data_IF_010570744469
#
_entry.id   IF_010570744469
#
_cell.length_a   1.000
_cell.length_b   1.000
_cell.length_c   1.000
_cell.angle_alpha   90.00
_cell.angle_beta   90.00
_cell.angle_gamma   90.00
#
_symmetry.space_group_name_H-M   'P 1'
#
loop_
_entity.id
_entity.type
_entity.pdbx_description
1 polymer ?
#
# COMPACT_ATOMS: atom_id res chain seq x y z
N UNK A 1 -27.79 -22.33 6.34
CA UNK A 1 -26.60 -22.07 5.35
C UNK A 1 -26.16 -21.46 4.51
N UNK A 2 -25.11 -20.25 5.35
CA UNK A 2 -25.02 -18.95 4.28
C UNK A 2 -24.97 -19.71 2.96
N UNK A 3 -25.64 -18.92 1.98
CA UNK A 3 -25.44 -19.31 0.56
C UNK A 3 -24.09 -19.06 -0.09
N UNK A 4 -23.37 -20.08 -0.04
CA UNK A 4 -22.17 -20.10 -0.78
C UNK A 4 -21.66 -19.16 -1.92
N UNK A 5 -21.26 -17.84 -1.62
CA UNK A 5 -20.92 -16.77 -1.92
C UNK A 5 -19.65 -17.16 -2.64
N UNK A 6 -19.36 -17.17 -4.20
CA UNK A 6 -17.74 -17.64 -4.16
C UNK A 6 -16.62 -16.34 -4.53
N UNK A 7 -16.00 -16.76 -3.39
CA UNK A 7 -14.79 -16.06 -3.25
C UNK A 7 -14.12 -15.26 -4.53
N UNK A 8 -13.86 -15.82 -5.28
CA UNK A 8 -13.84 -15.67 -7.40
C UNK A 8 -15.19 -15.55 -7.99
N UNK A 9 -15.15 -14.50 -9.07
CA UNK A 9 -15.65 -13.97 -9.49
C UNK A 9 -14.81 -13.41 -11.02
N UNK A 10 -15.74 -14.33 -11.90
CA UNK A 10 -15.03 -13.99 -12.91
C UNK A 10 -16.31 -12.38 -13.48
N UNK A 11 -15.87 -11.96 -14.77
CA UNK A 11 -16.31 -10.89 -15.53
C UNK A 11 -17.42 -10.65 -15.69
N UNK A 12 -18.28 -11.71 -15.82
CA UNK A 12 -19.89 -11.42 -15.79
C UNK A 12 -20.70 -12.35 -14.51
N UNK A 13 -20.01 -11.57 -13.59
CA UNK A 13 -20.49 -12.22 -11.80
C UNK A 13 -20.87 -13.41 -12.21
N UNK A 14 -19.73 -14.22 -12.08
CA UNK A 14 -20.13 -15.78 -12.36
C UNK A 14 -18.94 -16.25 -11.38
N UNK A 15 -18.94 -17.56 -10.34
CA UNK A 15 -18.09 -18.46 -10.44
C UNK A 15 -17.29 -18.55 -11.33
N UNK A 16 -15.96 -18.45 -11.10
CA UNK A 16 -14.70 -18.78 -11.99
C UNK A 16 -14.78 -20.49 -11.14
N UNK A 17 -14.10 -20.85 -13.07
CA UNK A 17 -14.35 -22.53 -13.46
C UNK A 17 -13.14 -22.93 -12.97
N UNK A 18 -12.85 -24.41 -12.81
CA UNK A 18 -11.51 -24.83 -12.94
C UNK A 18 -10.63 -24.95 -14.00
N UNK A 19 -11.32 -25.13 -15.04
CA UNK A 19 -10.76 -24.60 -16.66
C UNK A 19 -9.78 -23.85 -16.38
N UNK A 20 -10.21 -22.17 -16.13
CA UNK A 20 -10.28 -20.71 -15.98
C UNK A 20 -8.78 -21.31 -15.38
N UNK A 21 -8.81 -21.49 -13.83
CA UNK A 21 -7.46 -21.76 -13.26
C UNK A 21 -6.31 -22.26 -14.14
N UNK A 22 -6.39 -23.79 -14.48
CA UNK A 22 -5.90 -24.44 -15.04
C UNK A 22 -5.23 -23.55 -16.69
N UNK A 23 -5.84 -22.97 -17.38
CA UNK A 23 -5.21 -22.14 -18.46
C UNK A 23 -4.50 -20.66 -18.01
N UNK A 24 -5.16 -20.15 -16.54
CA UNK A 24 -4.43 -19.22 -16.26
C UNK A 24 -3.38 -19.17 -15.71
N UNK A 25 -2.54 -20.46 -15.13
CA UNK A 25 -1.45 -20.57 -14.58
C UNK A 25 -0.20 -20.64 -15.37
N UNK A 26 -0.54 -21.49 -16.62
CA UNK A 26 0.93 -21.28 -17.23
C UNK A 26 1.10 -19.83 -18.60
N UNK A 27 -0.37 -19.12 -18.49
CA UNK A 27 -0.27 -17.84 -19.42
C UNK A 27 0.49 -16.70 -18.58
N UNK A 28 0.65 -17.10 -16.84
CA UNK A 28 1.02 -16.01 -16.33
C UNK A 28 2.30 -16.65 -16.58
N UNK A 29 2.55 -17.56 -16.08
CA UNK A 29 4.08 -18.11 -16.58
C UNK A 29 5.02 -17.58 -17.62
N UNK A 30 3.99 -17.20 -18.83
CA UNK A 30 4.72 -16.78 -20.06
C UNK A 30 4.76 -15.62 -19.87
N UNK A 31 4.20 -14.83 -19.74
CA UNK A 31 3.84 -13.36 -19.14
C UNK A 31 5.20 -13.12 -18.37
N UNK A 32 5.71 -13.72 -17.61
CA UNK A 32 6.60 -13.57 -16.04
C UNK A 32 7.97 -14.34 -17.16
N UNK A 33 7.94 -14.88 -18.30
CA UNK A 33 8.82 -15.01 -19.02
C UNK A 33 9.95 -16.67 -17.90
N UNK A 34 9.00 -17.03 -17.43
CA UNK A 34 9.91 -18.25 -16.39
C UNK A 34 8.94 -19.67 -17.78
N UNK A 35 7.94 -19.59 -18.34
CA UNK A 35 7.43 -20.62 -19.19
C UNK A 35 8.62 -20.89 -20.39
N UNK A 36 8.47 -21.83 -20.59
CA UNK A 36 9.75 -22.73 -21.83
C UNK A 36 8.39 -23.57 -22.22
N UNK A 37 9.00 -23.62 -23.86
CA UNK A 37 7.90 -24.43 -24.88
C UNK A 37 8.38 -25.91 -24.81
N UNK A 38 7.77 -26.67 -23.97
CA UNK A 38 8.18 -28.01 -24.36
C UNK A 38 8.11 -28.37 -26.12
N UNK A 39 9.24 -28.38 -26.43
CA UNK A 39 9.32 -28.65 -28.26
C UNK A 39 8.54 -30.51 -28.11
N UNK A 40 7.32 -30.73 -28.66
CA UNK A 40 6.73 -32.12 -28.30
C UNK A 40 6.55 -32.40 -30.05
N UNK A 41 6.74 -33.65 -30.53
CA UNK A 41 7.17 -34.25 -31.72
C UNK A 41 5.51 -34.23 -32.05
N UNK A 42 4.41 -33.73 -31.51
CA UNK A 42 2.94 -34.26 -31.56
C UNK A 42 2.30 -32.63 -31.61
N UNK A 43 1.85 -31.73 -32.72
CA UNK A 43 0.77 -30.53 -32.93
C UNK A 43 0.66 -29.55 -31.47
N UNK A 44 0.53 -29.91 -30.20
CA UNK A 44 0.07 -30.09 -28.65
C UNK A 44 1.38 -29.55 -27.92
N UNK A 45 1.01 -27.99 -27.79
CA UNK A 45 2.04 -27.59 -27.07
C UNK A 45 1.85 -27.77 -25.92
N UNK A 46 3.22 -28.37 -24.64
CA UNK A 46 3.11 -29.27 -23.67
C UNK A 46 3.62 -27.70 -22.64
N UNK A 47 2.69 -27.50 -21.65
CA UNK A 47 3.26 -26.16 -20.49
C UNK A 47 4.22 -26.84 -19.89
N UNK A 48 5.49 -25.98 -19.64
CA UNK A 48 5.85 -26.88 -18.24
C UNK A 48 5.87 -26.13 -16.73
N UNK A 49 5.39 -25.40 -16.78
CA UNK A 49 4.45 -24.38 -15.50
C UNK A 49 3.42 -24.61 -15.69
N UNK A 50 2.31 -25.46 -14.47
CA UNK A 50 1.00 -25.96 -14.68
C UNK A 50 0.38 -25.23 -13.31
N UNK A 51 -0.31 -25.82 -12.48
CA UNK A 51 -1.34 -25.76 -11.22
C UNK A 51 -0.63 -26.60 -10.53
N UNK A 52 -0.25 -27.89 -10.91
CA UNK A 52 0.47 -28.57 -10.31
C UNK A 52 1.75 -28.53 -10.19
N UNK A 53 2.72 -28.03 -10.76
CA UNK A 53 4.01 -27.33 -10.65
C UNK A 53 4.24 -26.24 -9.51
N UNK A 54 2.71 -25.41 -9.46
CA UNK A 54 2.78 -24.43 -8.57
C UNK A 54 2.42 -25.09 -7.15
N UNK A 55 1.73 -25.97 -7.04
CA UNK A 55 1.29 -27.14 -5.74
C UNK A 55 2.98 -27.14 -5.56
N UNK A 56 3.37 -28.00 -5.74
CA UNK A 56 4.77 -28.53 -5.65
C UNK A 56 5.71 -27.89 -5.23
N UNK A 57 5.65 -26.63 -5.78
CA UNK A 57 6.61 -25.14 -5.75
C UNK A 57 6.32 -25.09 -4.43
N UNK A 58 4.92 -24.89 -3.65
CA UNK A 58 4.57 -24.49 -2.61
C UNK A 58 4.71 -25.41 -1.58
N UNK A 59 4.65 -27.13 -1.71
CA UNK A 59 5.53 -27.92 -0.98
C UNK A 59 6.51 -27.74 -0.72
N UNK A 60 7.71 -27.53 -1.59
CA UNK A 60 8.48 -27.42 -1.51
C UNK A 60 9.27 -26.07 -0.88
N UNK A 61 9.03 -25.21 -0.87
CA UNK A 61 9.39 -23.76 -0.07
C UNK A 61 8.87 -24.25 1.26
N UNK A 62 7.68 -24.82 1.67
CA UNK A 62 6.82 -25.37 3.22
C UNK A 62 8.57 -26.26 3.86
N UNK A 63 8.71 -27.22 2.77
CA UNK A 63 9.56 -27.76 3.70
C UNK A 63 11.05 -27.86 3.82
N UNK A 64 11.56 -26.49 2.58
CA UNK A 64 12.35 -26.00 2.75
C UNK A 64 12.86 -25.21 3.93
N UNK A 65 11.54 -24.25 4.74
CA UNK A 65 11.42 -23.30 5.50
C UNK A 65 11.46 -23.78 6.78
N UNK A 66 11.62 -25.51 6.79
CA UNK A 66 11.01 -26.58 8.09
C UNK A 66 9.77 -26.36 8.63
N UNK A 67 8.50 -26.46 7.94
CA UNK A 67 7.45 -26.60 8.10
C UNK A 67 7.22 -27.56 8.89
N UNK A 68 6.30 -27.91 9.47
CA UNK A 68 5.99 -29.71 10.23
C UNK A 68 5.54 -30.31 8.82
N UNK A 69 5.71 -31.82 8.51
CA UNK A 69 5.97 -32.32 7.40
C UNK A 69 3.87 -32.86 7.14
N UNK A 70 3.53 -32.55 7.84
CA UNK A 70 1.75 -32.72 8.09
C UNK A 70 1.08 -31.49 7.87
N UNK A 71 1.62 -30.46 8.09
CA UNK A 71 1.46 -29.26 7.76
C UNK A 71 1.49 -29.00 5.81
N UNK A 72 2.65 -29.32 5.53
CA UNK A 72 3.05 -29.50 3.99
C UNK A 72 1.68 -30.10 3.37
N UNK A 73 1.44 -31.36 3.81
CA UNK A 73 0.15 -32.04 3.16
C UNK A 73 -0.63 -31.34 3.26
N UNK A 74 -1.24 -30.78 4.53
CA UNK A 74 -2.65 -30.00 4.28
C UNK A 74 -2.53 -28.57 3.90
N UNK A 75 -1.72 -28.10 3.63
CA UNK A 75 -1.59 -26.88 2.68
C UNK A 75 -1.92 -27.27 1.33
N UNK A 76 -1.48 -28.38 1.21
CA UNK A 76 -1.90 -28.82 -0.75
C UNK A 76 -3.03 -29.35 -0.78
N UNK A 77 -3.75 -29.55 0.48
CA UNK A 77 -4.75 -30.48 0.44
C UNK A 77 -4.73 -32.05 0.22
N UNK A 78 -3.54 -32.63 0.19
CA UNK A 78 -3.38 -34.06 0.78
C UNK A 78 -4.07 -35.18 2.01
N UNK A 79 -4.28 -36.14 1.94
CA UNK A 79 -4.26 -36.44 3.17
C UNK A 79 -3.33 -36.22 3.97
N UNK A 80 -3.62 -35.95 5.26
CA UNK A 80 -2.82 -36.13 6.27
C UNK A 80 -2.73 -36.82 7.10
N UNK A 81 -1.57 -38.09 7.14
CA UNK A 81 -1.69 -39.24 7.98
C UNK A 81 -2.45 -39.96 7.85
N UNK A 82 -2.45 -40.64 9.11
CA UNK A 82 -3.33 -41.74 8.97
C UNK A 82 -5.20 -41.66 9.54
N UNK A 83 -6.07 -42.10 9.30
CA UNK A 83 -7.68 -41.53 9.98
C UNK A 83 -7.34 -41.10 10.98
N UNK A 84 -6.63 -41.50 11.81
CA UNK A 84 -6.42 -41.23 13.32
C UNK A 84 -6.25 -39.96 13.96
N UNK A 85 -4.59 -39.50 12.78
CA UNK A 85 -4.20 -38.02 12.98
C UNK A 85 -4.87 -36.98 12.99
N UNK A 86 -5.47 -37.00 14.05
CA UNK A 86 -6.81 -35.35 14.00
C UNK A 86 -5.57 -33.80 14.21
N UNK A 87 -4.54 -34.35 14.40
CA UNK A 87 -3.76 -32.71 14.99
C UNK A 87 -4.07 -31.71 14.28
N UNK A 88 -4.30 -31.78 13.04
CA UNK A 88 -5.37 -30.63 12.04
C UNK A 88 -6.20 -29.95 12.77
N UNK A 89 -7.50 -30.99 12.99
CA UNK A 89 -8.28 -30.51 13.78
C UNK A 89 -8.61 -30.49 14.82
N UNK A 90 -7.22 -31.04 15.90
CA UNK A 90 -7.65 -30.25 17.39
C UNK A 90 -6.76 -29.31 17.62
N UNK A 91 -5.80 -29.00 17.05
CA UNK A 91 -4.93 -27.99 16.95
C UNK A 91 -5.11 -26.98 16.12
N UNK A 92 -5.81 -26.50 15.08
CA UNK A 92 -5.84 -25.67 14.00
C UNK A 92 -4.54 -24.36 14.66
N UNK A 93 -4.81 -23.88 15.32
CA UNK A 93 -3.76 -22.83 15.88
C UNK A 93 -2.38 -22.94 15.59
N UNK A 94 -1.83 -24.38 16.01
CA UNK A 94 -0.75 -25.17 16.00
C UNK A 94 0.15 -24.89 14.83
N UNK A 95 -1.06 -25.94 13.59
CA UNK A 95 -0.89 -26.13 11.79
C UNK A 95 -0.62 -24.37 11.63
N UNK A 96 -1.30 -23.06 11.79
CA UNK A 96 -1.06 -22.13 11.28
C UNK A 96 0.38 -21.31 11.56
N UNK A 97 0.53 -21.90 13.03
CA UNK A 97 2.02 -21.09 13.61
C UNK A 97 3.28 -22.04 12.59
N UNK A 98 3.02 -23.02 12.57
CA UNK A 98 3.71 -23.82 11.44
C UNK A 98 3.91 -23.48 10.17
N UNK A 99 2.34 -22.86 9.13
CA UNK A 99 2.58 -22.58 8.27
C UNK A 99 3.22 -21.02 8.56
N UNK A 100 3.09 -20.48 9.43
CA UNK A 100 4.00 -18.60 9.03
C UNK A 100 5.18 -18.73 9.13
N UNK A 101 5.85 -19.64 9.58
CA UNK A 101 6.99 -20.20 9.21
C UNK A 101 8.14 -19.80 7.49
N UNK A 102 6.77 -20.34 6.51
CA UNK A 102 6.87 -19.70 5.52
C UNK A 102 6.94 -18.32 5.03
N UNK A 103 5.84 -17.90 5.92
CA UNK A 103 5.34 -16.63 5.45
C UNK A 103 6.60 -15.92 4.69
N UNK A 104 7.81 -15.57 5.22
CA UNK A 104 8.40 -14.71 4.84
C UNK A 104 9.02 -14.70 3.27
N UNK A 105 8.95 -16.13 2.56
CA UNK A 105 8.82 -16.65 1.17
C UNK A 105 7.75 -16.22 0.49
N UNK A 106 6.64 -16.82 0.77
CA UNK A 106 5.12 -17.00 0.41
C UNK A 106 4.90 -15.59 0.15
N UNK A 107 5.08 -14.06 1.27
CA UNK A 107 4.26 -13.33 1.24
C UNK A 107 5.51 -12.34 0.89
N UNK A 108 5.80 -12.39 -0.46
CA UNK A 108 6.62 -11.64 -1.72
C UNK A 108 5.92 -10.52 -1.60
N UNK A 109 4.81 -9.68 -1.24
CA UNK A 109 4.45 -8.32 -1.51
C UNK A 109 4.71 -7.76 -0.19
N UNK A 110 4.76 -8.29 1.06
CA UNK A 110 4.94 -8.04 2.74
C UNK A 110 6.15 -7.85 2.65
N UNK A 111 7.65 -8.48 1.73
CA UNK A 111 8.80 -7.84 1.76
C UNK A 111 8.94 -6.82 0.36
N UNK A 112 7.74 -6.43 -0.07
CA UNK A 112 8.49 -5.64 -1.19
C UNK A 112 8.79 -4.07 -0.58
N UNK A 113 8.35 -3.94 0.38
CA UNK A 113 8.93 -2.57 1.34
C UNK A 113 10.22 -3.00 2.19
N UNK A 114 10.50 -3.92 2.04
CA UNK A 114 12.20 -4.80 2.33
C UNK A 114 13.06 -4.41 1.39
N UNK A 115 12.64 -4.91 0.21
CA UNK A 115 13.32 -5.59 -0.76
C UNK A 115 13.60 -4.10 -1.48
N UNK A 116 12.72 -3.03 -1.63
CA UNK A 116 12.80 -1.78 -1.58
C UNK A 116 13.78 -0.86 -0.93
N UNK A 117 13.98 -1.74 0.10
CA UNK A 117 14.54 -0.41 1.25
C UNK A 117 15.83 -0.91 0.58
N UNK A 118 16.28 -2.27 0.35
CA UNK A 118 17.78 -2.38 0.27
C UNK A 118 18.90 -2.02 -1.40
N UNK A 119 17.79 -1.81 -1.86
CA UNK A 119 18.33 -1.16 -3.31
C UNK A 119 19.13 0.21 -2.78
N UNK A 120 19.99 0.40 -3.03
CA UNK A 120 20.76 1.57 -2.71
C UNK A 120 20.58 2.91 -3.60
N UNK A 121 20.06 2.97 -4.63
CA UNK A 121 19.33 4.01 -5.12
C UNK A 121 18.40 4.85 -4.53
N UNK A 122 17.17 3.76 -4.06
CA UNK A 122 16.03 4.40 -3.20
C UNK A 122 16.33 4.63 -2.51
N UNK A 123 17.27 4.53 -1.15
CA UNK A 123 17.92 4.98 -0.12
C UNK A 123 18.39 6.54 0.00
N UNK A 124 18.68 7.12 -1.05
CA UNK A 124 18.98 8.29 -1.64
C UNK A 124 17.95 8.84 -2.31
N UNK A 125 16.97 8.52 -2.57
CA UNK A 125 15.81 9.13 -3.31
C UNK A 125 14.99 9.00 -1.96
N UNK A 126 15.13 8.21 -1.02
CA UNK A 126 14.47 8.52 0.27
C UNK A 126 14.86 9.30 1.25
N UNK A 127 15.85 9.53 1.23
CA UNK A 127 16.90 10.27 2.18
C UNK A 127 16.33 11.87 1.12
N UNK A 128 16.64 12.18 0.45
CA UNK A 128 16.35 13.18 -0.20
C UNK A 128 14.49 14.05 -0.09
N UNK A 129 13.80 12.76 -0.20
CA UNK A 129 12.21 12.95 0.33
C UNK A 129 12.42 13.54 1.57
N UNK A 130 12.96 13.00 2.59
CA UNK A 130 12.77 13.32 4.15
C UNK A 130 13.42 14.65 3.92
N UNK A 131 14.53 15.02 3.70
CA UNK A 131 15.29 16.36 3.38
C UNK A 131 13.78 17.75 2.66
N UNK A 132 13.57 17.39 1.55
CA UNK A 132 12.71 17.77 1.02
C UNK A 132 11.64 17.89 1.92
N UNK A 133 11.02 17.03 2.44
CA UNK A 133 10.01 17.12 3.18
C UNK A 133 10.30 18.35 4.73
N UNK A 134 11.05 18.18 5.19
CA UNK A 134 11.60 18.87 6.69
C UNK A 134 11.81 20.24 6.07
N UNK A 135 12.26 20.37 4.42
CA UNK A 135 12.30 21.92 3.98
C UNK A 135 10.81 22.83 3.70
N UNK A 136 9.90 21.61 3.57
CA UNK A 136 8.53 22.01 3.38
C UNK A 136 7.92 22.97 4.46
N UNK A 137 8.13 21.74 5.49
CA UNK A 137 8.06 22.61 6.91
C UNK A 137 8.11 23.36 7.10
N UNK A 138 9.38 24.27 7.63
CA UNK A 138 10.33 25.14 7.55
C UNK A 138 9.84 26.42 6.81
N UNK A 139 9.69 25.84 5.49
CA UNK A 139 8.99 26.87 4.44
C UNK A 139 7.79 27.43 5.20
N UNK A 140 6.82 26.69 4.96
CA UNK A 140 5.42 26.95 5.76
C UNK A 140 5.55 27.90 6.80
N UNK A 141 6.25 27.59 7.92
CA UNK A 141 6.37 28.15 8.96
C UNK A 141 6.98 29.55 8.57
N UNK A 142 8.01 30.08 7.91
CA UNK A 142 8.10 31.52 7.33
C UNK A 142 7.15 31.44 6.81
N UNK A 143 6.42 31.03 6.03
CA UNK A 143 5.60 31.77 5.30
C UNK A 143 4.09 32.09 6.06
N UNK A 144 3.96 31.48 7.16
CA UNK A 144 2.78 31.78 8.00
C UNK A 144 3.48 32.76 9.19
N UNK A 145 4.34 33.07 9.60
CA UNK A 145 5.44 34.59 10.50
C UNK A 145 4.93 35.53 9.12
N UNK A 146 5.19 35.67 7.95
CA UNK A 146 5.12 36.50 7.14
C UNK A 146 3.34 37.14 6.81
N UNK A 147 3.03 35.92 6.86
CA UNK A 147 1.61 36.87 6.46
C UNK A 147 1.14 37.08 7.95
N UNK A 148 1.51 36.67 8.99
CA UNK A 148 1.07 37.19 10.58
C UNK A 148 1.76 38.80 10.57
N UNK A 149 2.91 38.92 10.36
CA UNK A 149 3.65 40.44 10.19
C UNK A 149 2.87 41.37 9.14
N UNK A 150 2.32 40.62 7.86
CA UNK A 150 1.45 41.66 6.76
C UNK A 150 0.36 42.18 7.43
N UNK A 151 -0.63 41.03 7.88
CA UNK A 151 -1.60 41.04 9.23
C UNK A 151 -1.43 42.23 9.79
N UNK A 152 -0.22 42.42 10.36
CA UNK A 152 -0.38 43.45 11.71
C UNK A 152 0.12 44.37 11.20
N UNK A 153 1.04 44.45 9.83
CA UNK A 153 1.04 46.04 8.87
C UNK A 153 -0.45 46.72 8.40
N UNK A 154 -1.26 45.80 8.18
CA UNK A 154 -2.49 46.13 7.28
C UNK A 154 -2.99 46.77 8.57
N UNK A 155 -3.13 45.98 9.95
CA UNK A 155 -4.20 46.37 11.11
C UNK A 155 -2.93 48.04 11.46
N UNK A 156 -1.86 48.08 11.52
CA UNK A 156 -1.42 49.50 11.84
C UNK A 156 -2.00 50.70 10.59
N UNK A 157 -1.93 50.37 9.65
CA UNK A 157 -2.24 51.31 8.37
C UNK A 157 -3.74 51.69 8.74
N UNK A 158 -4.57 50.66 8.79
CA UNK A 158 -5.91 50.69 8.94
C UNK A 158 -6.32 51.91 10.21
N UNK A 159 -5.72 51.39 11.33
CA UNK A 159 -5.91 52.49 12.64
C UNK A 159 -4.98 53.79 12.21
N UNK A 160 -3.91 54.33 11.65
CA UNK A 160 -3.14 55.47 10.92
C UNK A 160 -4.90 56.20 10.38
N UNK A 161 -5.33 55.18 8.92
CA UNK A 161 -6.04 55.91 8.41
C UNK A 161 -7.19 56.34 9.03
N UNK A 162 -8.05 55.92 10.08
CA UNK A 162 -9.05 56.24 10.92
C UNK A 162 -8.78 57.33 11.80
N UNK A 163 -7.12 57.40 12.29
CA UNK A 163 -6.55 58.68 13.09
C UNK A 163 -6.48 59.80 12.39
N UNK A 164 -5.84 60.02 10.72
CA UNK A 164 -6.30 61.30 9.81
C UNK A 164 -7.57 61.38 9.67
N UNK A 165 -8.56 60.51 9.75
CA UNK A 165 -9.89 60.94 9.23
C UNK A 165 -10.58 61.68 10.60
N UNK A 166 -10.04 61.03 12.09
CA UNK A 166 -10.67 61.84 12.98
C UNK A 166 -10.06 63.20 13.06
N UNK A 167 -8.35 63.49 13.32
CA UNK A 167 -7.71 64.63 12.90
C UNK A 167 -8.50 65.50 12.07
N UNK A 168 -8.97 65.02 10.81
CA UNK A 168 -9.78 66.21 9.74
C UNK A 168 -10.99 66.54 10.69
N UNK A 169 -12.03 65.71 10.80
CA UNK A 169 -13.03 66.18 11.40
C UNK A 169 -12.95 67.28 12.40
N UNK A 170 -11.59 66.53 13.17
CA UNK A 170 -11.60 68.15 14.33
C UNK A 170 -10.92 69.03 13.57
N UNK A 171 -10.09 69.31 12.77
CA UNK A 171 -9.54 70.56 11.84
C UNK A 171 -10.81 71.09 11.53
N UNK A 172 -11.73 70.16 10.57
CA UNK A 172 -12.81 70.82 10.17
C UNK A 172 -13.84 71.51 11.12
N UNK A 173 -14.58 71.18 12.50
CA UNK A 173 -15.15 71.55 13.34
C UNK A 173 -14.16 72.78 13.77
N UNK A 174 -13.03 72.76 14.17
CA UNK A 174 -12.00 73.76 14.17
C UNK A 174 -11.82 75.45 13.80
N UNK A 175 -12.19 74.92 12.60
CA UNK A 175 -12.25 76.24 11.39
C UNK A 175 -13.72 76.60 11.21
N UNK A 176 -14.63 75.85 11.90
CA UNK A 176 -16.28 76.02 11.31
C UNK A 176 -16.31 77.17 12.50
N UNK A 177 -15.93 76.50 13.60
CA UNK A 177 -16.19 77.34 15.00
C UNK A 177 -15.12 79.04 14.83
N UNK A 178 -14.40 79.08 14.33
CA UNK A 178 -13.50 80.33 14.38
C UNK A 178 -14.02 81.21 13.14
N UNK A 179 -14.60 80.76 12.37
CA UNK A 179 -15.24 81.31 11.24
C UNK A 179 -16.62 82.06 11.84
N UNK A 180 -17.34 81.55 12.85
CA UNK A 180 -18.26 82.28 13.58
C UNK A 180 -17.95 83.25 14.71
N UNK A 181 -16.38 83.51 14.66
CA UNK A 181 -16.13 84.32 15.76
C UNK A 181 -15.44 85.61 15.19
N UNK A 182 -15.77 86.00 13.91
CA UNK A 182 -14.98 86.84 13.14
C UNK A 182 -16.42 87.56 12.51
#
# INVERSE_FOLDING_TARGET
MKSLEPIFIGRKNQPIRPQWLTDLIPKLAYNAGIQKKIRNSNITVKNEKTSHELRDLLKSTLIIEGVASYVCELAIGHKVGDSYEKQDKLYPNKSREEFMKASSKINIFSNYTNYLKEGSQLKEKIKQVEVLENRIEDNQKVVKDLIVDKQNESDKKTELSQMIVDLQKEVNSLKASKKHLQ
#
